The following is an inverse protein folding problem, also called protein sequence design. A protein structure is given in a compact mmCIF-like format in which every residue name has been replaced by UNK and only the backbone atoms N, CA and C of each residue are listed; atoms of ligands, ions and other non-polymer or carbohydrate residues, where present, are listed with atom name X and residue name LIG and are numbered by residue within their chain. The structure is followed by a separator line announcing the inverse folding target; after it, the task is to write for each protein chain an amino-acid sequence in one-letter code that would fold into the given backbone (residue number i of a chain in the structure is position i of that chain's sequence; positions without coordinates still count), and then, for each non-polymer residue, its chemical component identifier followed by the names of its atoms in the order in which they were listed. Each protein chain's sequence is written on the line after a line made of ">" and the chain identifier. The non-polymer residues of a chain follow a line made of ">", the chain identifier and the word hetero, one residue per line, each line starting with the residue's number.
data_IF_080490850468
#
_entry.id   IF_080490850468
#
_cell.length_a   1.000
_cell.length_b   1.000
_cell.length_c   1.000
_cell.angle_alpha   90.00
_cell.angle_beta   90.00
_cell.angle_gamma   90.00
#
_symmetry.space_group_name_H-M   'P 1'
#
loop_
_entity.id
_entity.type
_entity.pdbx_description
1 polymer ?
#
# COMPACT_ATOMS: atom_id res chain seq x y z
N UNK A 1 -12.35 5.89 -21.28
CA UNK A 1 -11.29 6.23 -20.30
C UNK A 1 -10.50 5.64 -19.91
N UNK A 2 -11.18 4.37 -18.64
CA UNK A 2 -10.34 3.60 -17.79
C UNK A 2 -9.78 2.47 -18.99
N UNK A 3 -10.27 2.20 -20.04
CA UNK A 3 -9.02 1.44 -21.07
C UNK A 3 -8.09 1.69 -20.65
N UNK A 4 -7.63 3.22 -20.71
CA UNK A 4 -6.48 3.70 -21.05
C UNK A 4 -5.71 4.26 -20.45
N UNK A 5 -5.86 4.41 -18.98
CA UNK A 5 -6.02 4.60 -17.56
C UNK A 5 -5.99 3.97 -16.63
N UNK A 6 -6.63 2.79 -16.59
CA UNK A 6 -6.85 1.73 -15.60
C UNK A 6 -8.34 2.55 -14.36
N UNK A 7 -8.61 1.92 -13.40
CA UNK A 7 -9.31 1.96 -12.34
C UNK A 7 -8.71 2.52 -10.85
N UNK A 8 -8.88 3.75 -10.43
CA UNK A 8 -8.54 4.55 -9.91
C UNK A 8 -8.42 3.14 -8.11
N UNK A 9 -7.21 2.73 -7.86
CA UNK A 9 -6.42 2.01 -6.54
C UNK A 9 -6.36 2.28 -5.51
N UNK A 10 -6.81 1.52 -4.39
CA UNK A 10 -6.81 2.05 -2.92
C UNK A 10 -6.02 0.97 -2.16
N UNK A 11 -4.54 1.88 -2.21
CA UNK A 11 -3.63 0.98 -2.14
C UNK A 11 -3.11 1.07 -0.35
N UNK A 12 -2.73 -0.05 0.45
CA UNK A 12 -2.12 0.36 1.48
C UNK A 12 -0.32 -0.12 1.43
N UNK A 13 0.75 1.07 1.97
CA UNK A 13 1.93 0.45 1.87
C UNK A 13 2.00 0.32 3.77
N UNK A 14 2.22 -1.18 4.53
CA UNK A 14 3.19 -1.32 5.52
C UNK A 14 4.30 -0.93 5.38
N UNK A 15 5.19 -0.48 6.56
CA UNK A 15 6.58 0.18 6.48
C UNK A 15 7.15 -0.08 8.08
N UNK A 16 8.02 -1.36 7.81
CA UNK A 16 8.26 -2.02 9.20
C UNK A 16 9.40 -1.39 9.31
N UNK A 17 10.60 -1.56 8.43
CA UNK A 17 11.72 -0.93 8.93
C UNK A 17 12.03 0.53 8.42
N UNK A 18 12.96 1.11 8.76
CA UNK A 18 13.79 2.27 8.08
C UNK A 18 14.21 2.16 6.93
N UNK A 19 13.14 2.48 5.37
CA UNK A 19 13.35 2.35 4.31
C UNK A 19 13.64 3.81 3.46
N UNK A 20 15.11 3.76 2.60
CA UNK A 20 14.81 5.17 1.82
C UNK A 20 13.83 6.10 2.07
N UNK A 21 13.79 7.02 2.37
CA UNK A 21 12.54 8.23 2.79
C UNK A 21 12.17 8.68 1.23
N UNK A 22 13.40 8.90 0.70
CA UNK A 22 13.45 10.07 -0.66
C UNK A 22 12.43 8.53 -1.71
N UNK A 23 13.27 7.31 -1.79
CA UNK A 23 12.69 6.17 -2.91
C UNK A 23 11.19 6.02 -2.53
N UNK A 24 10.44 6.02 -0.84
CA UNK A 24 9.81 5.64 -0.37
C UNK A 24 8.62 7.04 -1.03
N UNK A 25 9.39 8.03 -0.92
CA UNK A 25 7.97 9.72 -1.28
C UNK A 25 7.63 9.56 -2.68
N UNK A 26 9.03 9.45 -3.64
CA UNK A 26 9.06 9.10 -5.17
C UNK A 26 7.74 8.10 -5.21
N UNK A 27 7.95 7.21 -4.92
CA UNK A 27 6.80 5.83 -5.04
C UNK A 27 5.27 6.64 -4.69
N UNK A 28 5.37 6.75 -3.33
CA UNK A 28 4.08 7.51 -3.48
C UNK A 28 3.81 8.30 -3.73
N UNK A 29 4.19 9.53 -4.15
CA UNK A 29 3.78 10.53 -5.08
C UNK A 29 3.34 10.34 -6.26
N UNK A 30 4.25 9.06 -7.12
CA UNK A 30 4.48 8.92 -8.39
C UNK A 30 2.80 8.02 -8.31
N UNK A 31 2.69 7.24 -7.90
CA UNK A 31 1.19 6.23 -7.71
C UNK A 31 -0.21 7.27 -6.91
N UNK A 32 0.09 8.36 -6.78
CA UNK A 32 -0.89 9.43 -6.11
C UNK A 32 -1.31 10.73 -6.87
N UNK A 33 0.29 10.54 -7.97
CA UNK A 33 0.04 11.92 -9.14
C UNK A 33 -1.18 10.71 -10.20
N UNK A 34 -0.88 9.34 -10.38
CA UNK A 34 -1.89 8.89 -11.20
C UNK A 34 -3.26 8.73 -10.69
N UNK A 35 -3.72 9.47 -9.66
CA UNK A 35 -5.00 9.68 -8.90
C UNK A 35 -5.09 8.30 -7.94
N UNK A 36 -4.16 7.81 -7.38
CA UNK A 36 -4.48 6.44 -6.81
C UNK A 36 -4.82 6.80 -5.20
N UNK A 37 -5.26 6.37 -4.49
CA UNK A 37 -5.12 6.81 -3.10
C UNK A 37 -4.50 5.76 -2.31
N UNK A 38 -3.72 6.40 -1.32
CA UNK A 38 -2.54 5.86 -1.32
C UNK A 38 -2.26 6.28 0.30
N UNK A 39 -2.39 4.83 1.17
CA UNK A 39 -2.34 4.69 2.64
C UNK A 39 -0.87 4.20 3.09
N UNK A 40 -0.60 4.82 3.65
CA UNK A 40 0.95 4.74 4.31
C UNK A 40 0.66 4.70 5.85
N UNK A 41 1.10 3.01 6.35
CA UNK A 41 1.20 2.79 7.82
C UNK A 41 2.69 2.63 8.15
N UNK A 42 2.86 3.47 8.83
CA UNK A 42 4.28 4.02 8.83
C UNK A 42 4.86 3.23 10.69
N UNK A 43 5.91 2.56 10.61
CA UNK A 43 6.09 2.23 12.24
C UNK A 43 6.90 3.04 12.28
N UNK A 44 7.88 3.90 11.62
CA UNK A 44 8.65 4.95 12.15
C UNK A 44 8.25 6.19 12.12
N UNK A 45 9.23 7.13 11.84
CA UNK A 45 8.74 8.90 12.03
C UNK A 45 8.07 8.86 10.38
N UNK A 46 6.70 9.59 10.57
CA UNK A 46 6.46 10.45 10.04
C UNK A 46 7.03 10.71 8.38
N UNK A 47 6.39 10.81 7.16
CA UNK A 47 7.32 11.49 5.83
C UNK A 47 7.30 12.52 5.75
N UNK A 48 5.71 13.09 5.90
CA UNK A 48 5.12 14.45 6.01
C UNK A 48 4.83 15.10 4.87
N UNK A 49 4.54 13.98 4.03
CA UNK A 49 4.21 13.96 2.54
C UNK A 49 2.84 14.81 2.24
N UNK A 50 2.33 16.03 1.63
CA UNK A 50 1.63 17.08 1.65
C UNK A 50 0.92 16.86 0.30
N UNK A 51 -0.10 15.56 0.52
CA UNK A 51 -0.73 14.93 -0.93
C UNK A 51 -2.38 14.45 -0.57
N UNK A 52 -3.02 15.28 -1.61
CA UNK A 52 -4.56 14.59 -1.02
C UNK A 52 -5.02 13.20 -1.63
N UNK A 53 -4.34 12.62 -1.98
CA UNK A 53 -4.52 11.44 -2.24
C UNK A 53 -3.48 10.75 -1.53
N UNK A 54 -2.63 11.03 -0.35
CA UNK A 54 -1.35 10.12 0.39
C UNK A 54 -2.46 10.11 1.83
N UNK A 55 -2.59 9.37 2.69
CA UNK A 55 -3.20 9.22 4.08
C UNK A 55 -1.64 8.05 4.74
N UNK A 56 -1.23 9.21 5.71
CA UNK A 56 -0.08 8.85 6.42
C UNK A 56 -0.56 8.51 7.95
N UNK A 57 -0.26 7.11 8.51
CA UNK A 57 -0.82 6.81 9.80
C UNK A 57 0.77 6.42 10.22
N UNK A 58 1.21 7.11 11.33
CA UNK A 58 2.59 6.18 12.32
C UNK A 58 1.59 5.64 13.29
N UNK A 59 2.05 4.42 13.51
CA UNK A 59 1.80 3.29 14.30
C UNK A 59 2.87 2.79 15.46
N UNK A 60 3.65 3.99 15.89
CA UNK A 60 4.68 3.17 16.76
C UNK A 60 4.32 1.95 17.80
N UNK A 61 4.93 1.07 18.09
CA UNK A 61 5.09 0.20 18.80
C UNK A 61 5.31 -0.99 18.98
N UNK A 62 5.23 -2.24 19.38
CA UNK A 62 5.87 -3.16 19.47
C UNK A 62 4.61 -4.50 19.11
N UNK A 63 3.50 -3.98 18.92
CA UNK A 63 2.01 -4.52 18.67
C UNK A 63 1.98 -4.27 17.43
N UNK A 64 2.13 -3.16 16.71
CA UNK A 64 2.33 -2.90 15.46
C UNK A 64 1.55 -3.68 14.33
N UNK A 65 2.24 -4.91 13.81
CA UNK A 65 2.05 -6.14 13.52
C UNK A 65 0.45 -7.18 13.74
N UNK A 66 -0.22 -6.76 15.10
CA UNK A 66 -1.14 -7.48 15.53
C UNK A 66 -2.39 -6.19 14.96
N UNK A 67 -2.03 -5.06 15.02
CA UNK A 67 -2.79 -3.99 15.15
C UNK A 67 -3.00 -4.15 13.11
N UNK A 68 -1.87 -4.25 12.64
CA UNK A 68 -2.02 -4.12 11.24
C UNK A 68 -2.66 -5.29 10.59
N UNK A 69 -2.22 -6.14 10.98
CA UNK A 69 -3.70 -7.53 10.87
C UNK A 69 -4.93 -7.51 10.81
N UNK A 70 -4.83 -6.77 12.05
CA UNK A 70 -6.56 -6.64 12.36
C UNK A 70 -7.09 -5.58 11.76
N UNK A 71 -6.44 -4.74 11.43
CA UNK A 71 -6.85 -3.44 10.39
C UNK A 71 -7.32 -4.13 8.91
N UNK A 72 -6.28 -4.73 8.35
CA UNK A 72 -6.26 -5.23 7.44
C UNK A 72 -7.70 -6.70 7.05
N UNK A 73 -8.14 -7.21 8.52
CA UNK A 73 -8.88 -8.29 8.51
C UNK A 73 -9.92 -7.42 8.45
N UNK A 74 -10.70 -6.64 9.66
CA UNK A 74 -11.24 -5.56 9.41
C UNK A 74 -12.04 -4.93 7.88
N UNK A 75 -11.14 -4.74 7.19
CA UNK A 75 -11.15 -4.15 6.14
C UNK A 75 -11.73 -5.02 5.07
N UNK A 76 -11.16 -6.68 5.07
CA UNK A 76 -12.03 -7.53 4.21
C UNK A 76 -13.06 -7.28 4.61
N UNK A 77 -14.02 -7.23 5.63
CA UNK A 77 -15.16 -7.57 5.87
C UNK A 77 -16.37 -6.15 5.53
N UNK A 78 -15.43 -4.84 5.16
CA UNK A 78 -16.17 -3.96 4.62
C UNK A 78 -16.31 -3.98 3.55
N UNK A 79 -17.28 -3.15 2.91
CA UNK A 79 -18.20 -2.99 1.75
C UNK A 79 -17.35 -3.21 0.92
N UNK A 80 -17.33 -3.60 -0.82
CA UNK A 80 -16.18 -3.60 -1.77
C UNK A 80 -15.67 -2.67 -2.14
N UNK A 81 -16.42 -1.56 -2.06
CA UNK A 81 -15.76 0.06 -2.44
C UNK A 81 -15.19 0.76 -1.53
N UNK A 82 -14.81 0.30 0.25
CA UNK A 82 -14.48 0.55 1.01
C UNK A 82 -12.66 -0.30 0.95
N UNK A 83 -12.90 -1.53 0.25
CA UNK A 83 -11.64 -2.35 0.70
C UNK A 83 -10.10 -1.82 -0.01
N UNK A 84 -9.10 -2.63 0.39
CA UNK A 84 -8.07 -2.56 -0.17
C UNK A 84 -7.88 -2.80 -1.74
N UNK A 85 -7.62 -2.67 -2.37
CA UNK A 85 -7.18 -3.52 -3.84
C UNK A 85 -5.93 -3.66 -3.90
N UNK A 86 -4.48 -3.40 -2.77
CA UNK A 86 -3.25 -3.64 -2.88
C UNK A 86 -2.67 -3.16 -1.45
N UNK A 87 -1.88 -4.48 -1.46
CA UNK A 87 -1.32 -4.51 -0.30
C UNK A 87 0.00 -4.66 -0.15
N UNK A 88 1.01 -3.37 0.38
CA UNK A 88 2.62 -3.88 0.02
C UNK A 88 3.60 -4.02 1.29
N UNK A 89 3.99 -4.57 1.65
CA UNK A 89 4.62 -4.76 2.86
C UNK A 89 6.13 -4.86 2.76
N UNK A 90 7.41 -4.48 3.67
CA UNK A 90 8.73 -4.53 3.29
C UNK A 90 8.90 -5.96 4.07
N UNK A 91 8.23 -6.52 5.43
CA UNK A 91 8.30 -7.98 6.28
C UNK A 91 8.02 -8.54 5.53
N UNK A 92 8.89 -9.59 4.99
CA UNK A 92 8.62 -10.75 4.53
C UNK A 92 7.47 -12.01 5.45
N UNK A 93 8.13 -11.45 6.94
CA UNK A 93 7.18 -12.51 8.11
C UNK A 93 5.96 -11.88 7.90
N UNK A 94 5.83 -10.90 8.46
CA UNK A 94 4.38 -9.97 8.22
C UNK A 94 3.35 -10.07 6.91
N UNK A 95 4.15 -10.15 5.95
CA UNK A 95 3.26 -10.00 4.26
C UNK A 95 3.03 -11.60 4.30
N UNK A 96 3.85 -13.01 4.64
CA UNK A 96 3.23 -14.04 5.11
C UNK A 96 1.81 -14.42 5.96
N UNK A 97 1.84 -13.33 7.34
CA UNK A 97 0.71 -13.64 7.95
C UNK A 97 -0.77 -12.88 7.64
N UNK A 98 -0.44 -11.53 6.87
CA UNK A 98 -1.03 -10.76 6.47
C UNK A 98 -1.98 -11.62 4.83
N UNK A 99 -1.05 -12.06 4.17
CA UNK A 99 -1.71 -12.94 2.62
C UNK A 99 -2.67 -13.99 2.95
N UNK A 100 -2.99 -14.56 4.36
CA UNK A 100 -3.87 -15.46 4.64
C UNK A 100 -5.16 -14.61 4.72
N UNK A 101 -4.65 -13.76 4.91
CA UNK A 101 -6.48 -12.62 5.02
C UNK A 101 -6.48 -11.75 4.09
N UNK A 102 -5.53 -11.59 3.05
CA UNK A 102 -5.93 -10.72 1.86
C UNK A 102 -5.36 -11.33 0.61
N UNK A 103 -6.00 -11.68 -0.01
CA UNK A 103 -5.09 -12.10 -1.83
C UNK A 103 -3.87 -11.64 -2.20
N UNK A 104 -4.04 -10.24 -2.17
CA UNK A 104 -3.19 -9.28 -2.95
C UNK A 104 -2.21 -8.23 -1.53
N UNK A 105 -1.42 -9.06 -1.20
CA UNK A 105 -0.91 -8.55 -0.82
C UNK A 105 0.73 -9.07 -1.19
N UNK A 106 1.56 -8.07 -1.29
CA UNK A 106 3.18 -8.76 -1.56
C UNK A 106 3.96 -7.99 -1.58
N UNK A 107 4.48 -8.66 -0.78
CA UNK A 107 6.19 -8.62 -0.29
C UNK A 107 7.05 -7.13 -1.02
N UNK A 108 7.80 -6.90 -0.77
CA UNK A 108 8.40 -5.62 -1.86
C UNK A 108 9.33 -4.79 -1.04
N UNK A 109 10.44 -4.56 -1.38
CA UNK A 109 11.80 -3.61 -1.43
C UNK A 109 11.57 -2.53 -2.12
N UNK A 110 11.47 -0.96 -1.17
CA UNK A 110 11.05 -0.45 -2.24
C UNK A 110 12.02 0.32 -2.84
N UNK A 111 12.94 -0.01 -2.67
CA UNK A 111 14.55 0.19 -3.04
C UNK A 111 14.52 -0.25 -4.28
N UNK A 112 14.48 -1.70 -4.47
CA UNK A 112 14.77 -2.41 -5.61
C UNK A 112 13.42 -2.44 -6.69
N UNK A 113 12.35 -2.56 -5.86
CA UNK A 113 11.29 -3.35 -6.54
C UNK A 113 10.23 -1.83 -7.01
N UNK A 114 10.77 -0.52 -6.99
CA UNK A 114 9.58 0.51 -7.22
C UNK A 114 9.55 0.12 -8.91
N UNK A 115 9.94 -0.28 -9.74
CA UNK A 115 9.42 -0.69 -11.55
C UNK A 115 8.45 -1.45 -11.23
N UNK A 116 8.45 -2.80 -10.35
CA UNK A 116 7.65 -3.78 -10.03
C UNK A 116 6.30 -3.49 -9.76
N UNK A 117 6.51 -2.41 -8.18
CA UNK A 117 5.33 -1.93 -7.94
C UNK A 117 4.57 -1.35 -8.86
N UNK A 118 4.90 -0.43 -9.89
CA UNK A 118 4.74 0.24 -10.53
C UNK A 118 3.93 -0.62 -11.53
N UNK A 119 4.71 -1.30 -12.14
CA UNK A 119 3.69 -2.61 -13.08
C UNK A 119 2.54 -3.20 -12.63
N UNK A 120 2.83 -3.69 -10.85
CA UNK A 120 1.88 -4.28 -10.75
C UNK A 120 0.50 -3.58 -10.18
N UNK A 121 0.83 -2.33 -9.87
CA UNK A 121 -0.41 -1.37 -9.71
C UNK A 121 -0.94 -0.93 -11.39
N UNK A 122 -0.31 -1.03 -12.32
CA UNK A 122 -0.90 -0.90 -13.70
C UNK A 122 -1.84 -1.72 -13.88
N UNK A 123 -1.12 -3.41 -14.14
CA UNK A 123 -2.01 -4.23 -14.29
C UNK A 123 -3.33 -4.47 -13.76
N UNK A 124 -3.19 -4.27 -12.29
CA UNK A 124 -4.18 -4.54 -11.53
C UNK A 124 -5.43 -3.35 -11.92
N UNK A 125 -4.73 -1.96 -11.99
CA UNK A 125 -5.58 -0.97 -12.03
C UNK A 125 -6.50 -1.34 -13.80
N UNK A 126 -5.77 -2.03 -14.26
CA UNK A 126 -6.65 -2.41 -15.76
C UNK A 126 -7.76 -3.98 -15.43
N UNK A 127 -6.89 -4.67 -14.65
CA UNK A 127 -7.97 -5.80 -14.65
C UNK A 127 -8.97 -5.04 -13.92
N UNK A 128 -8.98 -4.31 -12.89
CA UNK A 128 -10.23 -3.52 -12.44
C UNK A 128 -11.44 -2.78 -13.01
N UNK A 129 -11.02 -2.44 -14.58
CA UNK A 129 -11.40 -1.90 -15.04
C UNK A 129 -12.04 -2.18 -16.30
N UNK A 130 -11.80 -3.49 -16.49
CA UNK A 130 -12.81 -4.61 -17.31
C UNK A 130 -14.11 -5.07 -16.44
#
# INVERSE_FOLDING_TARGET
>A
FYKKWGRRLKIVFIVTKDSNRESLKRVLLLLARRQNIVYLWNLTKPLGIKHTNIRERSVPGIFSSAIFALNLFLNTRKKAAKRYDLVFVDDPRLGSKLSKNHPAVHCVDVDRDAENISHIVDSTAKIKAC
#
